data_IF_159607933000
#
_entry.id   IF_159607933000
#
_cell.length_a   1.000
_cell.length_b   1.000
_cell.length_c   1.000
_cell.angle_alpha   90.00
_cell.angle_beta   90.00
_cell.angle_gamma   90.00
#
_symmetry.space_group_name_H-M   'P 1'
#
loop_
_entity.id
_entity.type
_entity.pdbx_description
1 polymer ?
#
# COMPACT_ATOMS: atom_id res chain seq x y z
N UNK A 1 34.24 -9.98 18.20
CA UNK A 1 33.06 -9.89 18.42
C UNK A 1 31.83 -11.07 18.03
N UNK A 2 31.02 -11.24 18.90
CA UNK A 2 30.13 -12.21 18.27
C UNK A 2 28.81 -11.66 18.44
N UNK A 3 28.38 -12.05 17.61
CA UNK A 3 26.51 -11.60 16.92
C UNK A 3 25.49 -12.80 17.17
N UNK A 4 24.67 -12.41 17.51
CA UNK A 4 23.67 -13.88 17.84
C UNK A 4 22.49 -13.64 16.32
N UNK A 5 22.74 -12.56 15.24
CA UNK A 5 22.16 -12.55 14.38
C UNK A 5 23.01 -11.93 13.36
N UNK A 6 22.92 -11.94 11.93
CA UNK A 6 23.55 -11.60 10.91
C UNK A 6 22.47 -11.33 9.94
N UNK A 7 22.12 -10.04 9.47
CA UNK A 7 21.22 -10.00 8.78
C UNK A 7 21.75 -9.50 7.04
N UNK A 8 21.19 -9.73 6.16
CA UNK A 8 22.34 -9.89 4.47
C UNK A 8 21.31 -8.68 3.95
N UNK A 9 21.66 -7.73 3.49
CA UNK A 9 20.90 -6.62 3.12
C UNK A 9 20.62 -5.43 4.24
N UNK A 10 20.75 -4.48 4.22
CA UNK A 10 20.58 -3.24 4.55
C UNK A 10 19.24 -2.37 3.44
N UNK A 11 18.26 -3.29 3.35
CA UNK A 11 16.83 -2.67 2.65
C UNK A 11 15.83 -2.32 3.89
N UNK A 12 14.99 -1.59 3.47
CA UNK A 12 13.50 -1.72 4.70
C UNK A 12 13.49 -3.05 5.05
N UNK A 13 13.26 -4.14 5.11
CA UNK A 13 12.94 -5.13 5.61
C UNK A 13 14.39 -5.16 6.46
N UNK A 14 15.16 -5.29 5.86
CA UNK A 14 16.61 -5.84 6.75
C UNK A 14 16.41 -4.52 8.17
N UNK A 15 16.60 -3.66 7.76
CA UNK A 15 16.97 -2.40 8.85
C UNK A 15 15.55 -2.57 9.83
N UNK A 16 14.45 -2.61 9.72
CA UNK A 16 13.60 -2.99 10.54
C UNK A 16 13.31 -4.17 11.47
N UNK A 17 14.16 -5.38 10.53
CA UNK A 17 14.25 -6.85 12.02
C UNK A 17 15.30 -6.67 12.40
N UNK A 18 16.21 -5.83 12.11
CA UNK A 18 17.60 -5.48 13.21
C UNK A 18 17.03 -4.50 14.68
N UNK A 19 16.48 -3.85 13.87
CA UNK A 19 15.82 -2.75 15.07
C UNK A 19 15.18 -3.76 16.10
N UNK A 20 14.04 -4.39 15.43
CA UNK A 20 13.26 -5.75 15.99
C UNK A 20 13.99 -6.35 17.19
N UNK A 21 14.82 -6.95 16.46
CA UNK A 21 16.08 -8.05 17.20
C UNK A 21 16.79 -7.19 18.38
N UNK A 22 17.19 -6.37 17.71
CA UNK A 22 17.96 -4.97 18.53
C UNK A 22 17.12 -4.75 20.21
N UNK A 23 16.07 -4.54 19.94
CA UNK A 23 15.08 -3.88 21.10
C UNK A 23 14.68 -5.40 21.92
N UNK A 24 14.74 -6.27 21.37
CA UNK A 24 14.79 -7.83 21.95
C UNK A 24 15.63 -8.43 23.03
N UNK A 25 16.97 -7.50 22.65
CA UNK A 25 18.27 -7.97 23.76
C UNK A 25 18.70 -8.21 22.49
N UNK A 26 18.92 -8.62 21.08
CA UNK A 26 19.94 -9.43 20.14
C UNK A 26 21.18 -8.90 20.08
N UNK A 27 22.19 -9.20 19.84
CA UNK A 27 23.21 -8.83 19.10
C UNK A 27 23.40 -8.90 17.72
N UNK A 28 22.68 -7.75 16.90
CA UNK A 28 22.56 -7.72 15.50
C UNK A 28 23.41 -7.19 14.54
N UNK A 29 24.05 -7.70 13.34
CA UNK A 29 25.07 -7.01 12.61
C UNK A 29 23.99 -7.11 11.16
N UNK A 30 24.61 -6.32 10.38
CA UNK A 30 23.98 -5.90 8.84
C UNK A 30 24.80 -5.96 7.99
N UNK A 31 24.66 -6.81 6.97
CA UNK A 31 25.67 -7.03 5.89
C UNK A 31 25.69 -6.13 4.86
N UNK A 32 25.60 -4.90 3.71
CA UNK A 32 25.14 -4.49 3.00
C UNK A 32 26.26 -4.72 1.90
N UNK A 33 26.02 -5.07 0.72
CA UNK A 33 26.94 -5.51 -0.44
C UNK A 33 27.24 -3.83 -1.09
N UNK A 34 26.23 -3.04 -1.35
CA UNK A 34 26.36 -1.57 -1.62
C UNK A 34 26.95 -0.36 -0.65
N UNK A 35 27.67 0.59 -0.90
CA UNK A 35 28.36 1.84 -0.16
C UNK A 35 26.84 2.65 0.54
N UNK A 36 25.77 2.41 0.35
CA UNK A 36 24.75 2.67 1.31
C UNK A 36 23.41 2.31 1.25
N UNK A 37 22.70 2.10 2.30
CA UNK A 37 21.15 1.78 2.52
C UNK A 37 20.13 2.31 1.72
N UNK A 38 19.02 1.16 1.94
CA UNK A 38 17.94 1.89 1.15
C UNK A 38 17.85 1.78 -0.15
N UNK A 39 18.29 1.43 -1.27
CA UNK A 39 18.68 1.72 -2.16
C UNK A 39 17.06 1.63 -3.05
N UNK A 40 16.21 0.80 -2.83
CA UNK A 40 14.77 0.75 -3.48
C UNK A 40 13.87 2.02 -2.91
N UNK A 41 14.90 3.45 -2.07
CA UNK A 41 13.73 4.01 -1.52
C UNK A 41 14.45 5.48 -1.43
N UNK A 42 15.72 5.61 -2.03
CA UNK A 42 16.69 6.33 -1.56
C UNK A 42 16.14 7.28 -2.79
N UNK A 43 15.91 7.10 -4.18
CA UNK A 43 15.53 8.49 -4.94
C UNK A 43 17.15 8.33 -5.43
N UNK A 44 17.73 9.40 -6.48
CA UNK A 44 18.40 10.30 -7.08
C UNK A 44 18.31 12.09 -7.30
N UNK A 45 19.47 12.80 -7.65
CA UNK A 45 19.61 14.14 -7.97
C UNK A 45 20.09 13.69 -9.09
N UNK A 46 19.45 14.52 -10.19
CA UNK A 46 20.09 14.92 -11.24
C UNK A 46 19.80 16.74 -11.91
N UNK A 47 20.49 16.92 -12.14
CA UNK A 47 20.61 18.24 -12.61
C UNK A 47 19.94 19.40 -11.55
N UNK A 48 20.01 19.06 -10.12
CA UNK A 48 19.57 20.15 -8.67
C UNK A 48 18.25 19.74 -8.31
N UNK A 49 17.91 18.78 -8.97
CA UNK A 49 16.57 18.13 -9.08
C UNK A 49 16.30 16.66 -8.31
N UNK A 50 15.59 16.52 -7.21
CA UNK A 50 15.85 15.00 -6.83
C UNK A 50 14.32 14.11 -7.25
N UNK A 51 14.60 13.35 -7.38
CA UNK A 51 14.05 11.82 -8.26
C UNK A 51 13.84 10.99 -7.24
N UNK A 52 12.54 10.56 -7.22
CA UNK A 52 12.27 9.02 -6.44
C UNK A 52 12.49 7.89 -7.06
N UNK A 53 12.62 6.31 -6.31
CA UNK A 53 12.85 5.05 -7.13
C UNK A 53 11.90 4.36 -7.08
N UNK A 54 10.87 4.84 -6.74
CA UNK A 54 9.65 3.99 -6.31
C UNK A 54 8.93 3.92 -5.42
N UNK A 55 8.68 4.63 -4.23
CA UNK A 55 8.58 5.11 -2.98
C UNK A 55 7.73 6.72 -3.09
N UNK A 56 6.52 6.79 -3.66
CA UNK A 56 5.59 7.78 -3.99
C UNK A 56 4.89 8.67 -2.60
N UNK A 57 4.03 7.78 -2.25
CA UNK A 57 3.53 7.82 -1.08
C UNK A 57 3.13 6.55 -0.32
N UNK A 58 2.39 6.69 0.99
CA UNK A 58 2.35 5.48 1.83
C UNK A 58 0.96 5.68 2.81
N UNK A 59 -0.28 4.53 2.96
CA UNK A 59 -0.89 4.54 3.77
C UNK A 59 -0.69 4.15 4.97
N UNK A 60 -1.57 4.13 5.20
CA UNK A 60 -1.38 3.83 7.28
C UNK A 60 -0.44 4.57 8.17
N UNK A 61 -0.43 5.97 8.05
CA UNK A 61 0.20 6.78 8.40
C UNK A 61 -0.72 7.31 9.43
N UNK A 62 -2.12 7.41 9.17
CA UNK A 62 -2.80 7.78 10.11
C UNK A 62 -2.86 7.46 11.78
N UNK A 63 -3.53 7.82 12.85
CA UNK A 63 -3.46 7.78 14.03
C UNK A 63 -4.09 6.34 14.25
N UNK A 64 -2.77 5.70 15.15
CA UNK A 64 -3.06 4.27 15.24
C UNK A 64 -3.35 3.18 13.81
N UNK A 65 -2.61 3.90 12.75
CA UNK A 65 -3.00 3.07 11.31
C UNK A 65 -1.72 1.84 11.26
N UNK A 66 -1.28 1.11 10.38
CA UNK A 66 -0.67 0.09 10.84
C UNK A 66 1.14 0.46 10.55
N UNK A 67 0.91 1.31 9.87
CA UNK A 67 2.64 2.03 9.53
C UNK A 67 2.75 3.15 10.42
N UNK A 68 1.99 3.64 11.28
CA UNK A 68 2.03 4.62 12.22
C UNK A 68 2.68 3.83 13.58
N UNK A 69 1.83 2.42 13.94
CA UNK A 69 1.84 1.78 14.72
C UNK A 69 3.57 1.33 15.07
N UNK A 70 3.88 0.95 13.90
CA UNK A 70 5.34 0.29 13.52
C UNK A 70 6.40 1.57 13.45
N UNK A 71 5.81 2.39 12.96
CA UNK A 71 7.52 3.39 12.97
C UNK A 71 7.06 3.54 14.35
N UNK A 72 6.03 4.36 15.29
CA UNK A 72 6.29 4.43 16.93
C UNK A 72 7.22 3.23 17.55
N UNK A 73 6.79 1.74 17.33
CA UNK A 73 7.42 0.80 17.94
C UNK A 73 9.13 0.77 17.21
N UNK A 74 9.12 1.55 16.18
CA UNK A 74 10.76 1.33 16.21
C UNK A 74 11.13 2.93 16.38
N UNK A 75 10.43 3.86 16.93
CA UNK A 75 11.40 4.71 17.49
C UNK A 75 11.33 6.00 16.63
N UNK A 76 10.56 5.46 15.58
CA UNK A 76 11.17 6.71 14.05
C UNK A 76 9.57 7.90 13.77
N UNK A 77 8.79 8.02 14.54
CA UNK A 77 7.47 8.59 14.00
C UNK A 77 7.80 10.32 14.17
N UNK A 78 8.45 10.60 15.53
CA UNK A 78 9.15 11.89 15.71
C UNK A 78 10.00 12.65 14.39
N UNK A 79 10.85 11.45 14.14
CA UNK A 79 11.45 11.62 13.24
C UNK A 79 11.28 12.03 11.68
N UNK A 80 9.79 11.76 11.17
CA UNK A 80 8.46 12.09 10.27
C UNK A 80 7.90 12.95 10.08
N UNK A 81 8.30 13.95 9.13
CA UNK A 81 7.33 14.69 9.04
C UNK A 81 6.40 13.81 7.75
N UNK A 82 4.96 14.09 7.73
CA UNK A 82 3.79 13.91 7.26
C UNK A 82 3.18 14.57 7.00
N UNK A 83 3.09 15.04 5.19
CA UNK A 83 2.53 16.21 4.85
C UNK A 83 0.75 14.66 4.19
N UNK A 84 -0.15 15.02 4.83
CA UNK A 84 -1.56 14.66 4.20
C UNK A 84 -1.77 15.26 2.95
N UNK A 85 -2.59 13.67 1.71
CA UNK A 85 -3.12 14.19 1.34
C UNK A 85 -4.81 14.53 1.11
N UNK A 86 -4.75 15.43 -0.28
CA UNK A 86 -6.40 16.29 0.19
C UNK A 86 -7.26 14.82 0.28
N UNK A 87 -8.08 14.97 1.15
CA UNK A 87 -8.79 13.75 1.29
C UNK A 87 -10.02 13.68 -0.05
N UNK A 88 -10.09 15.10 -0.65
CA UNK A 88 -11.31 15.07 -1.49
C UNK A 88 -10.58 14.06 -3.28
N UNK A 89 -9.38 13.87 -3.04
CA UNK A 89 -8.80 13.33 -4.59
C UNK A 89 -7.29 13.07 -3.94
N UNK A 90 -6.80 12.23 -3.29
CA UNK A 90 -5.40 11.71 -3.41
C UNK A 90 -4.62 11.44 -4.60
N UNK A 91 -5.61 10.54 -5.80
CA UNK A 91 -4.94 10.27 -6.96
C UNK A 91 -6.44 11.00 -7.40
N UNK A 92 -6.12 11.50 -9.23
CA UNK A 92 -6.78 11.72 -10.35
C UNK A 92 -6.79 10.77 -10.89
N UNK A 93 -7.67 10.09 -11.75
CA UNK A 93 -7.48 9.24 -13.36
C UNK A 93 -8.10 10.49 -14.09
N UNK A 94 -7.55 10.31 -15.35
CA UNK A 94 -7.88 11.44 -16.33
C UNK A 94 -7.88 10.39 -17.71
N UNK A 95 -9.48 9.91 -18.43
CA UNK A 95 -9.32 9.32 -19.58
C UNK A 95 -9.77 10.15 -20.73
N UNK A 96 -8.95 10.37 -21.81
CA UNK A 96 -9.12 11.01 -22.76
C UNK A 96 -10.30 10.53 -23.81
N UNK A 97 -10.43 9.50 -23.61
CA UNK A 97 -11.78 8.91 -24.69
C UNK A 97 -12.54 8.05 -24.09
N UNK A 98 -13.54 7.79 -23.75
CA UNK A 98 -14.27 9.09 -23.69
C UNK A 98 -14.24 10.08 -22.00
N UNK A 99 -14.00 11.18 -22.56
CA UNK A 99 -13.35 12.27 -21.65
C UNK A 99 -14.05 12.29 -20.06
N UNK A 100 -13.43 11.42 -19.70
CA UNK A 100 -13.67 11.47 -18.04
C UNK A 100 -12.57 11.66 -16.71
N UNK A 101 -12.90 12.19 -15.72
CA UNK A 101 -11.80 12.39 -14.49
C UNK A 101 -12.63 12.07 -13.15
N UNK A 102 -11.61 11.31 -12.38
CA UNK A 102 -12.15 10.64 -11.76
C UNK A 102 -11.15 11.08 -10.52
N UNK A 103 -11.49 11.70 -9.02
CA UNK A 103 -10.45 12.09 -8.27
C UNK A 103 -11.21 10.96 -7.16
N UNK A 104 -10.41 10.20 -6.76
CA UNK A 104 -10.24 8.94 -5.67
C UNK A 104 -10.36 9.92 -4.31
N UNK A 105 -10.90 9.95 -3.74
CA UNK A 105 -11.23 10.68 -2.40
C UNK A 105 -10.71 9.59 -1.26
N UNK A 106 -10.34 9.64 -0.02
CA UNK A 106 -9.93 9.03 1.03
C UNK A 106 -10.59 8.51 1.96
N UNK A 107 -10.66 7.04 2.15
CA UNK A 107 -11.70 6.52 2.96
C UNK A 107 -12.93 5.96 2.46
N UNK A 108 -13.32 4.65 2.64
CA UNK A 108 -13.84 3.35 2.11
C UNK A 108 -15.49 4.00 1.84
N UNK A 109 -16.04 4.42 2.72
CA UNK A 109 -17.47 5.35 2.71
C UNK A 109 -17.48 6.69 1.01
N UNK A 110 -16.53 7.88 1.37
CA UNK A 110 -16.16 7.96 0.62
C UNK A 110 -15.82 7.78 -0.84
N UNK A 111 -15.14 7.06 -1.31
CA UNK A 111 -14.70 6.42 -2.12
C UNK A 111 -16.38 5.86 -2.73
N UNK A 112 -17.34 4.94 -1.83
CA UNK A 112 -18.42 4.66 -2.33
C UNK A 112 -19.37 5.37 -2.47
N UNK A 113 -19.49 7.18 -2.59
CA UNK A 113 -20.23 8.11 -2.41
C UNK A 113 -20.15 8.40 -3.28
N UNK A 114 -18.78 8.44 -3.93
CA UNK A 114 -17.89 9.26 -4.92
C UNK A 114 -18.49 8.17 -6.41
N UNK A 115 -17.63 6.69 -6.63
CA UNK A 115 -18.58 5.79 -7.26
C UNK A 115 -19.98 6.16 -7.86
N UNK A 116 -20.67 6.17 -6.50
CA UNK A 116 -22.53 5.96 -6.74
C UNK A 116 -22.77 7.37 -7.66
N UNK A 117 -21.84 8.59 -7.07
CA UNK A 117 -22.13 9.87 -7.87
C UNK A 117 -21.92 9.63 -9.65
N UNK A 118 -21.08 8.99 -9.64
CA UNK A 118 -20.38 8.90 -11.10
C UNK A 118 -21.19 7.57 -11.96
N UNK A 119 -21.53 6.60 -11.37
CA UNK A 119 -22.14 5.18 -11.44
C UNK A 119 -23.60 5.10 -11.17
N UNK A 120 -24.40 6.04 -11.15
CA UNK A 120 -25.71 5.72 -9.64
C UNK A 120 -26.62 4.17 -10.75
N UNK A 121 -26.03 3.34 -11.43
CA UNK A 121 -26.53 2.67 -12.31
C UNK A 121 -26.18 1.38 -11.53
N UNK A 122 -24.83 1.18 -10.97
CA UNK A 122 -23.53 0.17 -11.07
C UNK A 122 -23.88 -0.40 -9.30
N UNK A 123 -24.84 0.61 -8.30
CA UNK A 123 -24.56 -0.13 -7.09
C UNK A 123 -24.58 -1.23 -6.51
N UNK A 124 -24.65 -2.04 -7.38
CA UNK A 124 -24.73 -3.69 -6.74
C UNK A 124 -23.14 -3.70 -7.02
N UNK A 125 -22.53 -3.48 -8.58
CA UNK A 125 -21.20 -3.68 -8.78
C UNK A 125 -19.99 -3.07 -7.53
N UNK A 126 -20.52 -1.90 -7.41
CA UNK A 126 -19.68 -0.91 -6.71
C UNK A 126 -19.82 -2.05 -5.09
N UNK A 127 -20.70 -1.77 -4.70
CA UNK A 127 -21.00 -2.30 -2.81
C UNK A 127 -20.28 -3.99 -3.22
N UNK A 128 -20.33 -4.77 -3.92
CA UNK A 128 -19.20 -5.98 -4.36
C UNK A 128 -18.24 -6.04 -4.08
N UNK A 129 -17.89 -4.97 -5.28
CA UNK A 129 -16.34 -4.26 -5.43
C UNK A 129 -16.11 -4.15 -3.88
N UNK A 130 -16.24 -3.19 -3.07
CA UNK A 130 -15.52 -3.02 -2.12
C UNK A 130 -15.79 -3.95 -0.85
N UNK A 131 -16.82 -4.58 -0.78
CA UNK A 131 -17.26 -6.06 -0.05
C UNK A 131 -15.85 -6.75 -0.32
N UNK A 132 -15.66 -7.24 -1.32
CA UNK A 132 -13.89 -8.44 -1.60
C UNK A 132 -12.95 -7.12 -0.93
N UNK A 133 -12.93 -6.27 -1.29
CA UNK A 133 -11.69 -5.60 -0.78
C UNK A 133 -11.41 -5.53 0.25
N UNK A 134 -12.40 -5.12 1.34
CA UNK A 134 -12.61 -5.13 2.83
C UNK A 134 -12.12 -6.49 3.16
N UNK A 135 -12.84 -7.61 2.38
CA UNK A 135 -13.00 -9.15 2.95
C UNK A 135 -11.05 -9.56 2.70
N UNK A 136 -10.97 -9.08 1.62
CA UNK A 136 -9.00 -9.04 0.82
C UNK A 136 -8.28 -8.56 2.16
N UNK A 137 -8.76 -7.63 2.61
CA UNK A 137 -7.87 -6.30 3.84
C UNK A 137 -7.79 -7.23 4.95
N UNK A 138 -8.81 -7.55 5.61
CA UNK A 138 -9.16 -8.23 6.86
C UNK A 138 -8.31 -10.00 6.75
N UNK A 139 -7.37 -10.13 5.34
CA UNK A 139 -7.03 -11.33 5.28
C UNK A 139 -5.43 -10.78 5.26
N UNK A 140 -4.74 -9.64 5.35
CA UNK A 140 -3.70 -9.41 5.51
C UNK A 140 -3.33 -9.10 7.21
N UNK A 141 -2.39 -9.89 8.29
CA UNK A 141 -2.49 -9.79 9.30
C UNK A 141 -1.50 -8.27 9.94
N UNK A 142 -0.94 -7.24 8.58
CA UNK A 142 -0.74 -6.22 8.86
C UNK A 142 -1.64 -4.92 8.83
N UNK A 143 -2.46 -5.35 8.36
CA UNK A 143 -3.81 -4.74 7.88
C UNK A 143 -4.59 -4.19 9.29
N UNK A 144 -4.96 -5.55 10.12
CA UNK A 144 -4.88 -5.41 11.84
C UNK A 144 -4.38 -5.94 12.81
N UNK A 145 -3.40 -4.90 13.49
CA UNK A 145 -2.16 -5.39 14.28
C UNK A 145 -2.67 -5.79 15.65
N UNK A 146 -3.92 -5.68 15.85
CA UNK A 146 -5.01 -6.14 16.87
C UNK A 146 -5.38 -7.62 16.90
N UNK A 147 -5.84 -8.12 15.64
CA UNK A 147 -6.01 -9.77 15.64
C UNK A 147 -4.70 -10.42 15.42
N UNK A 148 -5.37 -11.65 16.23
CA UNK A 148 -4.17 -12.81 16.24
C UNK A 148 -4.06 -13.08 14.90
N UNK A 149 -1.97 -13.20 14.51
CA UNK A 149 -1.53 -14.28 13.50
C UNK A 149 -1.82 -15.54 13.12
N UNK A 150 -2.59 -15.28 11.87
CA UNK A 150 -3.17 -16.41 11.45
C UNK A 150 -1.70 -17.06 11.17
N UNK A 151 -2.17 -18.75 11.76
CA UNK A 151 -1.34 -20.29 11.63
C UNK A 151 -0.32 -19.78 10.01
N UNK A 152 -1.53 -19.43 9.02
CA UNK A 152 -0.56 -19.86 7.56
C UNK A 152 -0.44 -18.36 7.36
N UNK A 153 0.57 -18.20 7.47
CA UNK A 153 1.34 -16.13 6.86
C UNK A 153 0.94 -16.06 5.02
N UNK A 154 0.56 -17.28 4.48
CA UNK A 154 0.27 -17.02 3.05
C UNK A 154 -1.36 -16.50 3.00
N UNK A 155 -1.33 -14.85 3.09
CA UNK A 155 -3.28 -14.64 2.85
C UNK A 155 -3.99 -15.35 2.02
N UNK A 156 -3.39 -15.76 0.48
CA UNK A 156 -4.08 -15.40 -0.25
C UNK A 156 -3.39 -17.01 -1.04
N UNK A 157 -4.70 -17.65 -1.96
CA UNK A 157 -4.34 -18.96 -2.85
C UNK A 157 -3.73 -18.47 -4.43
N UNK A 158 -2.91 -19.00 -4.68
CA UNK A 158 -2.71 -19.09 -5.91
C UNK A 158 -3.70 -19.18 -7.24
N UNK A 159 -4.91 -19.71 -6.85
CA UNK A 159 -6.20 -19.58 -7.38
C UNK A 159 -7.31 -18.67 -7.13
N UNK A 160 -6.80 -17.97 -6.56
CA UNK A 160 -7.74 -16.73 -6.09
C UNK A 160 -7.97 -16.12 -7.74
N UNK A 161 -9.56 -15.79 -7.76
CA UNK A 161 -9.54 -15.40 -8.97
C UNK A 161 -8.72 -13.79 -9.29
N UNK A 162 -8.31 -13.24 -10.94
CA UNK A 162 -7.60 -11.91 -10.80
C UNK A 162 -8.90 -10.95 -10.61
N UNK A 163 -8.08 -9.99 -10.62
CA UNK A 163 -9.24 -8.12 -10.19
C UNK A 163 -9.79 -8.18 -11.80
N UNK A 164 -9.81 -8.61 -12.68
CA UNK A 164 -10.22 -8.56 -14.26
C UNK A 164 -11.31 -9.76 -13.83
N UNK A 165 -11.26 -10.63 -13.36
CA UNK A 165 -12.20 -11.87 -13.40
C UNK A 165 -13.36 -11.61 -12.40
N UNK A 166 -12.90 -10.61 -11.26
CA UNK A 166 -13.91 -10.12 -10.63
C UNK A 166 -14.46 -8.94 -10.75
N UNK A 167 -13.74 -8.14 -11.62
CA UNK A 167 -14.52 -7.03 -12.26
C UNK A 167 -16.06 -7.07 -13.72
N UNK A 168 -15.46 -8.43 -14.53
CA UNK A 168 -15.81 -8.75 -15.17
C UNK A 168 -17.43 -9.46 -15.07
N UNK A 169 -17.24 -10.52 -13.83
CA UNK A 169 -18.38 -10.83 -12.72
C UNK A 169 -19.26 -9.75 -12.50
N UNK A 170 -18.84 -8.64 -11.95
CA UNK A 170 -19.26 -7.25 -11.27
C UNK A 170 -20.34 -6.38 -12.29
N UNK A 171 -19.40 -6.13 -13.38
CA UNK A 171 -20.32 -5.13 -14.17
C UNK A 171 -19.92 -5.69 -15.86
N UNK A 172 -20.46 -5.08 -16.42
CA UNK A 172 -19.86 -4.94 -18.18
C UNK A 172 -19.61 -2.97 -18.65
N UNK A 173 -19.87 -2.54 -17.63
CA UNK A 173 -19.34 -1.14 -17.46
C UNK A 173 -17.84 -0.80 -18.02
N UNK A 174 -17.35 -0.59 -19.07
CA UNK A 174 -15.78 -0.57 -19.17
C UNK A 174 -15.33 0.87 -18.32
N UNK A 175 -15.99 1.76 -18.37
CA UNK A 175 -15.52 3.06 -17.87
C UNK A 175 -15.40 2.73 -15.99
N UNK A 176 -16.18 1.92 -15.23
CA UNK A 176 -16.39 1.65 -14.14
C UNK A 176 -14.97 0.80 -13.92
N UNK A 177 -14.74 -0.47 -14.78
CA UNK A 177 -13.74 -1.13 -14.55
C UNK A 177 -12.44 -0.76 -14.61
N UNK A 178 -12.30 0.43 -15.54
CA UNK A 178 -11.20 1.41 -16.03
C UNK A 178 -10.76 2.18 -14.58
N UNK A 179 -11.67 2.90 -13.69
CA UNK A 179 -11.97 3.34 -12.48
C UNK A 179 -11.08 2.55 -11.45
N UNK A 180 -11.88 1.28 -11.30
CA UNK A 180 -11.79 0.35 -9.98
C UNK A 180 -10.19 -0.59 -10.07
N UNK A 181 -9.94 -0.61 -11.68
CA UNK A 181 -8.11 -1.26 -12.02
C UNK A 181 -7.02 0.08 -12.23
N UNK A 182 -7.19 1.28 -11.79
CA UNK A 182 -6.45 2.42 -11.87
C UNK A 182 -5.26 2.32 -11.42
N UNK A 183 -5.44 1.85 -10.18
CA UNK A 183 -3.90 1.55 -9.30
C UNK A 183 -3.55 0.33 -9.32
N UNK A 184 -3.57 -0.59 -10.21
CA UNK A 184 -2.80 -1.62 -11.20
C UNK A 184 -1.91 -0.80 -12.09
N UNK A 185 -1.81 -0.07 -12.28
CA UNK A 185 -0.58 1.19 -13.23
C UNK A 185 0.64 1.35 -12.38
N UNK A 186 -0.03 1.63 -11.05
CA UNK A 186 1.01 2.13 -10.00
C UNK A 186 1.89 0.52 -10.03
N UNK A 187 1.38 -0.21 -9.96
CA UNK A 187 2.74 -1.49 -9.28
C UNK A 187 3.13 -2.03 -10.49
N UNK A 188 2.81 -2.29 -12.08
CA UNK A 188 3.04 -2.41 -13.21
C UNK A 188 2.43 -4.05 -13.49
N UNK A 189 1.07 -3.67 -12.98
CA UNK A 189 0.51 -4.97 -13.34
C UNK A 189 -0.86 -4.93 -14.03
N UNK A 190 -1.35 -6.13 -14.24
CA UNK A 190 -2.68 -6.56 -15.36
C UNK A 190 -3.02 -6.10 -14.09
N UNK A 191 -4.43 -6.17 -14.53
CA UNK A 191 -6.27 -6.25 -13.35
C UNK A 191 -6.31 -7.48 -13.56
#
# INVERSE_FOLDING_TARGET
>A
MKYDWIIIGAGVSGMVSAIILAKSGYRTAIVEKAPESAQTIRGFSRNGKFFDTGFHYAGGLEDKGPLDVILKYLGLSESLEKVPFDPDGFDILRIREPSFEFSFPSGLEALRQRLLGDFPGEKGAIDGYLSIITRACRRLPYMDLESEMPENLLPFSVHEPTLQQVLDGLTSNTLLKCVLSAHCLLHGVSP
#
